data_IF_182274657053
#
_entry.id   IF_182274657053
#
_cell.length_a   1.000
_cell.length_b   1.000
_cell.length_c   1.000
_cell.angle_alpha   90.00
_cell.angle_beta   90.00
_cell.angle_gamma   90.00
#
_symmetry.space_group_name_H-M   'P 1'
#
loop_
_entity.id
_entity.type
_entity.pdbx_description
1 polymer ?
#
# COMPACT_ATOMS: atom_id res chain seq x y z
N UNK A 1 29.85 18.08 -14.25
CA UNK A 1 29.29 17.09 -15.04
C UNK A 1 29.74 15.78 -14.12
N UNK A 2 28.91 15.41 -14.05
CA UNK A 2 28.06 14.68 -14.78
C UNK A 2 28.67 13.80 -16.70
N UNK A 3 29.18 12.35 -16.47
CA UNK A 3 28.31 11.40 -16.46
C UNK A 3 28.95 10.08 -16.16
N UNK A 4 28.69 8.90 -15.49
CA UNK A 4 28.80 7.96 -15.62
C UNK A 4 27.54 7.06 -15.53
N UNK A 5 26.60 6.60 -16.40
CA UNK A 5 25.60 5.84 -16.51
C UNK A 5 26.39 4.73 -17.64
N UNK A 6 26.47 3.51 -16.66
CA UNK A 6 26.56 2.29 -17.54
C UNK A 6 27.32 1.00 -16.81
N UNK A 7 26.49 0.12 -15.98
CA UNK A 7 26.60 -0.66 -16.52
C UNK A 7 26.21 -2.04 -15.76
N UNK A 8 25.19 -2.71 -16.87
CA UNK A 8 24.61 -3.46 -16.89
C UNK A 8 25.80 -4.72 -16.63
N UNK A 9 26.22 -6.12 -15.90
CA UNK A 9 26.83 -6.90 -15.78
C UNK A 9 26.04 -8.26 -15.42
N UNK A 10 25.19 -9.35 -16.57
CA UNK A 10 25.63 -10.38 -15.93
C UNK A 10 26.43 -11.08 -17.47
N UNK A 11 27.29 -11.72 -16.66
CA UNK A 11 27.23 -12.86 -15.98
C UNK A 11 28.55 -13.61 -15.12
N UNK A 12 27.73 -14.07 -14.14
CA UNK A 12 28.36 -14.70 -12.87
C UNK A 12 28.94 -14.09 -11.90
N UNK A 13 28.51 -12.68 -11.58
CA UNK A 13 28.63 -12.10 -10.57
C UNK A 13 27.31 -12.38 -9.43
N UNK A 14 27.09 -12.22 -8.26
CA UNK A 14 26.29 -11.80 -7.21
C UNK A 14 25.52 -10.59 -7.99
N UNK A 15 24.14 -10.56 -7.92
CA UNK A 15 23.54 -9.41 -8.26
C UNK A 15 23.51 -8.30 -7.00
N UNK A 16 24.32 -7.38 -6.98
CA UNK A 16 24.43 -6.48 -6.00
C UNK A 16 23.22 -5.63 -6.00
N UNK A 17 22.33 -6.47 -5.03
CA UNK A 17 21.51 -5.22 -5.01
C UNK A 17 21.77 -4.05 -4.28
N UNK A 18 21.50 -3.27 -5.89
CA UNK A 18 21.38 -1.67 -5.37
C UNK A 18 20.60 -1.56 -4.37
N UNK A 19 20.75 -0.05 -3.85
CA UNK A 19 19.65 0.44 -2.86
C UNK A 19 18.35 0.68 -3.96
N UNK A 20 17.32 -0.63 -3.43
CA UNK A 20 16.47 -0.52 -4.08
C UNK A 20 15.38 0.89 -3.57
N UNK A 21 14.78 1.67 -4.49
CA UNK A 21 14.04 2.73 -4.51
C UNK A 21 12.79 2.98 -5.27
N UNK A 22 11.90 2.58 -4.37
CA UNK A 22 10.57 2.63 -4.52
C UNK A 22 9.80 1.41 -5.20
N UNK A 23 8.73 1.04 -5.50
CA UNK A 23 8.05 -0.19 -5.68
C UNK A 23 8.65 -0.47 -7.16
N UNK A 24 8.63 0.13 -7.68
CA UNK A 24 8.51 -0.16 -9.78
C UNK A 24 9.92 -1.21 -9.73
N UNK A 25 11.27 -0.20 -8.80
CA UNK A 25 12.43 -1.21 -9.21
C UNK A 25 12.60 -1.69 -7.91
N UNK A 26 11.85 -2.29 -6.82
CA UNK A 26 11.75 -3.37 -6.11
C UNK A 26 11.09 -4.80 -6.61
N UNK A 27 9.91 -4.39 -7.70
CA UNK A 27 9.11 -5.18 -8.42
C UNK A 27 10.07 -5.72 -9.80
N UNK A 28 10.95 -5.13 -10.23
CA UNK A 28 11.64 -5.56 -11.71
C UNK A 28 12.71 -6.08 -10.51
N UNK A 29 13.58 -5.68 -9.89
CA UNK A 29 14.66 -6.43 -8.98
C UNK A 29 14.13 -7.77 -8.63
N UNK A 30 13.03 -8.43 -7.98
CA UNK A 30 11.90 -9.51 -7.74
C UNK A 30 11.59 -9.89 -8.80
N UNK A 31 11.88 -9.44 -10.07
CA UNK A 31 11.22 -9.98 -11.42
C UNK A 31 12.75 -10.68 -12.11
N UNK A 32 13.72 -9.86 -11.84
CA UNK A 32 15.00 -10.52 -12.73
C UNK A 32 15.67 -11.22 -11.84
N UNK A 33 15.55 -11.71 -10.59
CA UNK A 33 15.69 -12.77 -9.42
C UNK A 33 15.00 -13.76 -9.99
N UNK A 34 13.77 -13.50 -9.74
CA UNK A 34 13.09 -14.80 -10.15
C UNK A 34 13.44 -15.49 -11.83
N UNK A 35 13.53 -14.63 -12.90
CA UNK A 35 13.89 -14.89 -14.02
C UNK A 35 15.40 -15.98 -13.99
N UNK A 36 16.54 -15.27 -13.24
CA UNK A 36 17.88 -16.13 -12.99
C UNK A 36 17.26 -17.15 -12.22
N UNK A 37 16.50 -17.47 -11.57
CA UNK A 37 16.33 -18.81 -10.94
C UNK A 37 15.27 -19.54 -11.37
N UNK A 38 15.10 -19.04 -12.63
CA UNK A 38 13.92 -19.86 -13.85
C UNK A 38 14.99 -20.49 -14.87
N UNK A 39 16.35 -19.67 -14.86
CA UNK A 39 17.21 -20.20 -16.21
C UNK A 39 18.33 -21.06 -14.92
N UNK A 40 18.73 -20.68 -13.75
CA UNK A 40 19.75 -21.45 -12.93
C UNK A 40 19.39 -22.84 -12.55
N UNK A 41 18.05 -23.00 -12.10
CA UNK A 41 17.47 -24.09 -11.64
C UNK A 41 17.16 -23.54 -10.18
N UNK A 42 16.28 -24.45 -9.46
CA UNK A 42 15.46 -23.76 -8.29
C UNK A 42 16.94 -23.32 -7.22
N UNK A 43 18.09 -23.54 -7.13
CA UNK A 43 19.21 -23.49 -6.31
C UNK A 43 20.02 -23.08 -6.81
N UNK A 44 20.40 -22.17 -6.77
CA UNK A 44 21.84 -21.56 -7.10
C UNK A 44 22.62 -21.23 -5.66
N UNK A 45 23.99 -21.99 -5.30
CA UNK A 45 24.16 -21.94 -4.25
C UNK A 45 25.38 -20.45 -3.67
N UNK A 46 25.29 -19.73 -5.21
CA UNK A 46 26.03 -18.39 -5.41
C UNK A 46 25.25 -17.35 -4.43
N UNK A 47 23.55 -17.84 -4.76
CA UNK A 47 22.57 -16.62 -4.45
C UNK A 47 22.38 -16.56 -3.07
N UNK A 48 23.06 -16.02 -2.45
CA UNK A 48 22.78 -16.13 -1.02
C UNK A 48 22.43 -14.74 -0.70
N UNK A 49 21.40 -13.99 -0.47
CA UNK A 49 20.65 -13.28 -0.08
C UNK A 49 21.20 -12.60 1.35
N UNK A 50 21.79 -11.19 1.33
CA UNK A 50 22.81 -10.99 2.13
C UNK A 50 21.47 -10.01 3.31
N UNK A 51 21.86 -10.37 4.70
CA UNK A 51 20.75 -9.67 5.18
C UNK A 51 20.41 -7.96 5.25
N UNK A 52 21.68 -7.73 4.96
CA UNK A 52 21.39 -6.15 4.85
C UNK A 52 19.95 -5.74 3.28
N UNK A 53 20.70 -6.75 2.30
CA UNK A 53 19.65 -6.46 1.18
C UNK A 53 17.72 -6.88 1.53
N UNK A 54 18.22 -7.74 2.78
CA UNK A 54 16.67 -8.42 3.38
C UNK A 54 16.33 -6.79 3.88
N UNK A 55 16.56 -6.35 4.61
CA UNK A 55 16.66 -5.12 5.10
C UNK A 55 15.65 -4.14 4.16
N UNK A 56 16.64 -3.79 2.89
CA UNK A 56 16.00 -3.05 2.49
C UNK A 56 15.12 -3.30 1.67
N UNK A 57 14.67 -4.30 1.06
CA UNK A 57 13.08 -4.65 0.85
C UNK A 57 12.48 -4.59 1.83
N UNK A 58 12.34 -4.51 3.16
CA UNK A 58 11.38 -4.31 4.72
C UNK A 58 11.29 -3.15 4.34
N UNK A 59 12.79 -2.01 4.14
CA UNK A 59 12.22 -0.35 4.11
C UNK A 59 11.39 -0.09 2.90
N UNK A 60 11.47 -0.57 2.12
CA UNK A 60 10.54 -0.25 1.09
C UNK A 60 8.90 -0.65 0.91
N UNK A 61 8.85 -1.54 1.85
CA UNK A 61 7.85 -2.22 2.62
C UNK A 61 7.22 -1.39 3.31
N UNK A 62 8.00 -0.83 4.04
CA UNK A 62 7.17 0.22 4.98
C UNK A 62 6.91 1.25 4.23
N UNK A 63 7.43 2.07 3.37
CA UNK A 63 7.36 3.17 2.25
C UNK A 63 6.16 3.03 1.73
N UNK A 64 6.20 1.97 1.11
CA UNK A 64 4.95 1.23 0.30
C UNK A 64 3.67 1.36 1.43
N UNK A 65 3.47 0.72 2.25
CA UNK A 65 2.35 0.86 3.05
C UNK A 65 2.22 2.39 3.49
N UNK A 66 3.20 2.93 4.29
CA UNK A 66 2.97 4.34 4.39
C UNK A 66 2.29 5.17 3.11
N UNK A 67 2.68 5.15 1.79
CA UNK A 67 2.59 5.63 1.01
C UNK A 67 0.64 5.49 -0.20
N UNK A 68 0.11 4.24 0.80
CA UNK A 68 -0.96 3.49 0.08
C UNK A 68 -1.71 4.38 1.03
N UNK A 69 -1.46 4.61 1.77
CA UNK A 69 -2.81 4.51 3.67
C UNK A 69 -2.44 6.17 3.60
N UNK A 70 -1.49 7.05 3.47
CA UNK A 70 -1.36 8.61 3.45
C UNK A 70 -2.68 9.37 2.71
N UNK A 71 -3.18 9.04 1.14
CA UNK A 71 -3.67 9.70 0.35
C UNK A 71 -5.26 9.22 1.10
N UNK A 72 -5.68 8.13 1.71
CA UNK A 72 -6.91 7.55 1.68
C UNK A 72 -7.27 8.34 3.67
N UNK A 73 -6.09 8.21 4.19
CA UNK A 73 -6.27 8.78 5.17
C UNK A 73 -6.21 10.68 5.23
N UNK A 74 -6.45 10.57 4.48
CA UNK A 74 -6.64 12.65 4.37
C UNK A 74 -7.45 12.70 3.62
N UNK A 75 -7.76 12.19 2.88
CA UNK A 75 -9.34 12.23 2.00
C UNK A 75 -10.20 11.52 2.81
N UNK A 76 -10.29 10.85 3.40
CA UNK A 76 -11.23 10.31 3.91
C UNK A 76 -12.61 10.46 4.46
N UNK A 77 -12.27 11.38 5.53
CA UNK A 77 -13.12 12.71 5.99
C UNK A 77 -14.14 13.53 5.68
N UNK A 78 -13.65 13.71 4.36
CA UNK A 78 -14.15 14.53 3.27
C UNK A 78 -15.03 13.72 2.72
N UNK A 79 -15.02 12.10 2.06
CA UNK A 79 -15.66 11.49 1.44
C UNK A 79 -16.66 11.31 2.54
N UNK A 80 -16.86 10.96 3.56
CA UNK A 80 -17.20 10.18 4.50
C UNK A 80 -18.62 11.63 4.68
N UNK A 81 -18.35 13.20 4.64
CA UNK A 81 -18.80 13.95 5.06
C UNK A 81 -20.15 14.15 4.01
N UNK A 82 -18.94 13.91 2.67
CA UNK A 82 -19.97 13.72 1.69
C UNK A 82 -20.83 12.94 1.60
N UNK A 83 -21.24 11.66 1.85
CA UNK A 83 -22.13 10.73 1.99
C UNK A 83 -23.26 10.78 3.15
N UNK A 84 -22.37 12.03 4.37
CA UNK A 84 -23.61 12.11 5.25
C UNK A 84 -24.03 13.66 4.65
N UNK A 85 -24.10 13.73 3.56
CA UNK A 85 -24.37 15.39 3.51
C UNK A 85 -23.95 16.88 3.96
N UNK A 86 -22.37 16.48 5.18
CA UNK A 86 -22.22 17.47 5.05
C UNK A 86 -21.36 18.49 4.62
N UNK A 87 -20.68 17.59 3.04
CA UNK A 87 -20.36 18.29 1.84
C UNK A 87 -20.79 18.58 0.60
N UNK A 88 -21.33 19.50 -0.58
CA UNK A 88 -21.58 18.98 -1.54
C UNK A 88 -20.48 18.57 -2.56
N UNK A 89 -21.09 17.46 -3.17
CA UNK A 89 -20.00 17.06 -4.22
C UNK A 89 -21.17 17.12 -6.08
N UNK A 90 -20.23 17.58 -6.66
CA UNK A 90 -20.85 17.72 -7.97
C UNK A 90 -22.21 19.06 -7.68
N UNK A 91 -22.11 19.88 -7.15
CA UNK A 91 -22.91 20.94 -6.71
C UNK A 91 -24.24 20.84 -6.37
N UNK A 92 -23.75 19.17 -5.37
CA UNK A 92 -25.35 19.07 -4.39
C UNK A 92 -24.89 18.31 -3.54
N UNK A 93 -25.87 18.45 -2.73
CA UNK A 93 -25.55 17.41 -1.17
C UNK A 93 -26.36 15.90 -0.99
N UNK A 94 -27.14 15.59 -2.44
CA UNK A 94 -27.58 14.67 -2.41
C UNK A 94 -27.41 14.06 -3.58
N UNK A 95 -26.54 12.72 -3.49
CA UNK A 95 -25.99 11.78 -4.52
C UNK A 95 -26.49 10.82 -5.11
N UNK A 96 -26.71 10.14 -6.20
CA UNK A 96 -27.22 8.81 -7.04
C UNK A 96 -25.99 8.10 -6.35
N UNK A 97 -26.56 6.88 -6.29
CA UNK A 97 -25.52 5.69 -6.44
C UNK A 97 -24.36 5.76 -7.56
N UNK A 98 -24.43 6.07 -8.37
CA UNK A 98 -23.30 6.43 -9.48
C UNK A 98 -22.21 7.03 -9.23
N UNK A 99 -22.99 8.18 -8.77
CA UNK A 99 -21.94 9.83 -8.09
C UNK A 99 -21.03 9.34 -6.98
N UNK A 100 -21.90 7.98 -6.26
CA UNK A 100 -21.25 7.82 -4.67
C UNK A 100 -20.50 6.93 -4.84
N UNK A 101 -20.28 5.76 -6.34
CA UNK A 101 -19.56 5.00 -6.79
C UNK A 101 -18.07 5.57 -6.85
N UNK A 102 -18.85 6.74 -7.92
CA UNK A 102 -17.28 7.35 -8.82
C UNK A 102 -16.51 8.41 -7.66
N UNK A 103 -17.50 9.09 -6.48
CA UNK A 103 -16.73 9.42 -5.19
C UNK A 103 -16.16 8.20 -4.68
N UNK A 104 -16.25 7.23 -4.04
CA UNK A 104 -15.47 5.97 -3.00
C UNK A 104 -14.60 5.69 -4.22
N UNK A 105 -14.48 5.49 -5.25
CA UNK A 105 -13.55 4.86 -6.92
C UNK A 105 -12.01 6.13 -6.27
N UNK A 106 -12.64 7.38 -7.00
CA UNK A 106 -11.40 8.27 -6.02
C UNK A 106 -10.63 8.33 -4.82
N UNK A 107 -11.12 7.74 -3.54
CA UNK A 107 -10.46 7.81 -2.63
C UNK A 107 -9.34 6.66 -2.54
N UNK A 108 -10.14 5.21 -2.52
CA UNK A 108 -9.76 4.02 -2.33
C UNK A 108 -8.93 3.74 -3.63
N UNK A 109 -9.47 4.10 -5.31
CA UNK A 109 -8.18 3.12 -6.45
C UNK A 109 -6.70 3.33 -6.40
N UNK A 110 -6.26 4.64 -4.80
CA UNK A 110 -4.84 4.49 -5.32
C UNK A 110 -3.88 3.25 -4.32
N UNK A 111 -4.58 3.08 -3.20
CA UNK A 111 -4.38 2.06 -2.34
C UNK A 111 -4.76 0.77 -2.74
N UNK A 112 -5.80 0.31 -3.68
CA UNK A 112 -6.77 -0.64 -3.92
C UNK A 112 -5.67 -1.66 -5.19
N UNK A 113 -5.52 -0.51 -6.27
CA UNK A 113 -4.68 -0.37 -7.50
C UNK A 113 -3.34 -0.59 -7.32
N UNK A 114 -2.49 -0.39 -6.19
CA UNK A 114 -1.25 -0.66 -5.64
C UNK A 114 -0.99 -2.03 -5.06
N UNK A 115 -2.32 -2.36 -4.41
CA UNK A 115 -2.21 -3.71 -3.65
C UNK A 115 -2.40 -4.76 -4.83
N UNK A 116 -3.14 -4.67 -5.94
CA UNK A 116 -3.59 -5.29 -6.91
C UNK A 116 -2.33 -5.26 -7.58
N UNK A 117 -1.39 -4.50 -8.21
CA UNK A 117 -0.50 -3.96 -8.94
C UNK A 117 1.02 -5.71 -8.13
N UNK A 118 1.16 -4.92 -6.75
CA UNK A 118 2.18 -5.92 -6.10
C UNK A 118 1.17 -7.42 -6.21
N UNK A 119 0.21 -7.38 -6.10
CA UNK A 119 -0.23 -8.90 -5.99
C UNK A 119 -0.31 -9.85 -7.38
N UNK A 120 -0.33 -9.16 -8.39
CA UNK A 120 -0.20 -9.81 -9.68
C UNK A 120 1.62 -10.04 -9.84
N UNK A 121 2.14 -8.75 -9.65
CA UNK A 121 3.77 -8.94 -10.10
C UNK A 121 4.07 -10.43 -8.91
N UNK A 122 3.93 -10.62 -7.89
CA UNK A 122 4.30 -12.02 -6.80
C UNK A 122 3.77 -13.14 -7.20
N UNK A 123 2.48 -12.98 -7.73
CA UNK A 123 1.91 -14.24 -8.29
C UNK A 123 2.77 -14.90 -9.28
N UNK A 124 3.71 -14.17 -10.40
CA UNK A 124 3.98 -14.73 -11.57
C UNK A 124 5.94 -14.88 -11.03
N UNK A 125 6.19 -14.00 -9.91
CA UNK A 125 7.76 -13.95 -9.22
C UNK A 125 8.26 -14.80 -8.59
N UNK A 126 6.83 -15.62 -7.75
CA UNK A 126 7.19 -15.94 -6.46
C UNK A 126 7.94 -17.49 -7.04
N UNK A 127 9.07 -17.59 -7.11
CA UNK A 127 9.85 -19.16 -7.08
C UNK A 127 11.35 -18.98 -7.16
N UNK A 128 11.84 -19.96 -6.93
CA UNK A 128 12.82 -20.02 -6.46
C UNK A 128 13.53 -19.67 -4.70
N UNK A 129 14.55 -19.99 -4.24
CA UNK A 129 14.55 -19.78 -2.77
C UNK A 129 15.03 -18.36 -2.36
N UNK A 130 15.61 -17.52 -3.06
CA UNK A 130 16.17 -16.70 -2.91
C UNK A 130 15.19 -15.34 -3.13
N UNK A 131 14.47 -15.20 -4.28
CA UNK A 131 13.21 -14.53 -4.61
C UNK A 131 11.99 -14.98 -3.40
N UNK A 132 11.80 -16.19 -3.29
CA UNK A 132 11.19 -16.41 -1.93
C UNK A 132 11.64 -15.61 -0.58
N UNK A 133 12.78 -16.02 -0.56
CA UNK A 133 13.19 -14.85 0.73
C UNK A 133 12.40 -13.66 0.76
N UNK A 134 13.22 -12.90 -0.64
CA UNK A 134 13.18 -11.60 -0.17
C UNK A 134 11.60 -10.61 -0.49
N UNK A 135 10.87 -11.73 -1.31
CA UNK A 135 9.56 -11.41 -1.67
C UNK A 135 8.84 -11.76 -0.09
N UNK A 136 9.08 -12.66 0.76
CA UNK A 136 8.42 -12.80 2.33
C UNK A 136 9.04 -11.71 3.12
N UNK A 137 10.12 -11.45 3.10
CA UNK A 137 10.48 -10.15 3.76
C UNK A 137 9.95 -8.93 3.26
N UNK A 138 9.71 -8.24 2.16
CA UNK A 138 8.82 -7.13 1.85
C UNK A 138 7.65 -7.58 2.08
N UNK A 139 6.74 -8.63 1.59
CA UNK A 139 5.10 -8.75 2.07
C UNK A 139 4.76 -9.06 3.03
N UNK A 140 5.70 -9.35 3.92
CA UNK A 140 5.45 -9.30 5.63
C UNK A 140 5.43 -8.36 6.19
N UNK A 141 6.51 -7.66 6.15
CA UNK A 141 7.16 -6.02 6.48
C UNK A 141 5.76 -5.06 6.00
N UNK A 142 5.09 -5.28 4.65
CA UNK A 142 4.56 -4.54 4.17
C UNK A 142 2.77 -4.96 4.90
N UNK A 143 2.75 -6.00 4.69
CA UNK A 143 1.38 -6.10 5.60
C UNK A 143 1.11 -5.82 6.99
N UNK A 144 2.47 -5.79 7.70
CA UNK A 144 2.48 -5.71 9.45
C UNK A 144 2.35 -3.87 9.33
N UNK A 145 3.32 -3.37 8.81
CA UNK A 145 3.05 -2.02 8.74
C UNK A 145 1.64 -1.30 8.03
N UNK A 146 1.08 -1.87 7.23
CA UNK A 146 -0.22 -1.43 6.78
C UNK A 146 -1.43 -1.73 7.91
N UNK A 147 -1.15 -2.93 8.37
CA UNK A 147 -2.02 -2.82 9.74
C UNK A 147 -1.57 -1.75 10.82
N UNK A 148 -0.13 -1.87 11.07
CA UNK A 148 0.36 -1.19 12.52
C UNK A 148 -0.48 0.97 11.91
N UNK A 149 0.04 0.44 10.79
CA UNK A 149 -0.37 2.00 10.27
C UNK A 149 -2.02 2.47 10.05
N UNK A 150 -2.82 1.31 9.84
CA UNK A 150 -3.81 1.57 9.87
C UNK A 150 -4.55 1.51 11.28
N UNK A 151 -4.55 1.13 12.14
CA UNK A 151 -4.66 1.60 13.71
C UNK A 151 -4.44 2.42 14.39
N UNK A 152 -3.06 3.23 13.89
CA UNK A 152 -2.59 4.24 14.53
C UNK A 152 -3.08 5.42 13.60
N UNK A 153 -3.68 5.37 12.25
CA UNK A 153 -4.75 6.45 11.67
C UNK A 153 -5.91 6.16 12.38
N UNK A 154 -6.77 4.94 12.71
CA UNK A 154 -7.67 4.89 13.65
C UNK A 154 -7.83 6.12 14.37
N UNK A 155 -6.33 5.40 15.52
CA UNK A 155 -6.38 6.33 17.06
C UNK A 155 -6.02 7.79 16.64
N UNK A 156 -5.36 8.50 15.78
CA UNK A 156 -5.53 9.87 15.11
C UNK A 156 -6.82 10.40 14.95
N UNK A 157 -7.72 9.69 13.73
CA UNK A 157 -8.90 10.41 13.92
C UNK A 157 -9.75 10.24 15.38
N UNK A 158 -9.60 9.35 16.06
CA UNK A 158 -10.57 9.36 17.28
C UNK A 158 -10.03 10.24 18.24
N UNK A 159 -8.24 10.90 18.43
CA UNK A 159 -7.59 11.93 18.74
C UNK A 159 -8.08 13.11 18.20
N UNK A 160 -8.47 13.35 16.85
CA UNK A 160 -8.87 14.68 16.13
C UNK A 160 -10.74 14.83 16.90
N UNK A 161 -11.04 13.49 16.71
CA UNK A 161 -12.72 13.94 17.10
C UNK A 161 -12.91 14.24 18.49
N UNK A 162 -12.23 13.75 19.61
CA UNK A 162 -12.38 13.85 20.98
C UNK A 162 -11.51 15.24 21.39
N UNK A 163 -10.09 15.03 20.98
CA UNK A 163 -9.38 16.18 21.65
C UNK A 163 -9.07 17.40 20.89
N UNK A 164 -8.64 17.48 19.45
CA UNK A 164 -8.47 18.60 19.13
C UNK A 164 -9.93 19.09 18.16
N UNK A 165 -10.91 18.77 17.66
CA UNK A 165 -12.26 19.48 17.56
C UNK A 165 -13.03 18.94 18.54
N UNK A 166 -12.63 18.99 20.22
CA UNK A 166 -13.47 18.60 21.16
C UNK A 166 -14.44 20.26 21.33
N UNK A 167 -15.56 20.08 21.84
CA UNK A 167 -16.69 21.09 21.70
C UNK A 167 -16.50 22.28 21.93
N UNK A 168 -15.34 22.53 23.39
CA UNK A 168 -14.89 23.70 23.64
C UNK A 168 -13.91 24.16 22.44
N UNK A 169 -13.23 23.35 22.00
CA UNK A 169 -12.42 24.13 20.98
C UNK A 169 -13.04 24.91 19.52
N UNK A 170 -14.26 24.00 19.37
CA UNK A 170 -15.57 24.27 18.46
C UNK A 170 -16.31 25.34 18.62
N UNK A 171 -16.19 25.75 19.85
CA UNK A 171 -16.98 26.33 20.49
C UNK A 171 -16.17 28.12 20.83
N UNK A 172 -14.77 27.75 20.78
CA UNK A 172 -13.40 28.91 20.99
C UNK A 172 -13.81 29.54 19.18
N UNK A 173 -13.36 28.54 17.93
CA UNK A 173 -13.85 28.69 16.73
C UNK A 173 -14.71 29.41 16.58
N UNK A 174 -16.13 28.92 17.09
CA UNK A 174 -17.39 29.48 16.71
C UNK A 174 -17.32 31.35 17.16
N UNK A 175 -16.84 31.07 18.25
CA UNK A 175 -17.01 32.96 19.04
C UNK A 175 -16.20 33.30 17.98
N UNK A 176 -14.91 33.17 17.43
CA UNK A 176 -13.71 33.84 17.05
C UNK A 176 -14.92 34.11 15.54
N UNK A 177 -15.33 32.94 14.89
CA UNK A 177 -16.33 33.33 13.69
C UNK A 177 -17.58 34.68 13.75
N UNK A 178 -18.20 34.26 14.53
CA UNK A 178 -19.19 36.17 15.14
C UNK A 178 -18.02 36.58 15.35
N UNK A 179 -17.29 36.84 16.06
CA UNK A 179 -16.70 38.42 15.90
C UNK A 179 -15.83 39.01 14.60
N UNK A 180 -15.47 38.04 13.67
CA UNK A 180 -14.67 38.39 12.98
C UNK A 180 -15.27 38.53 11.61
N UNK A 181 -16.62 38.52 11.43
CA UNK A 181 -17.56 39.15 10.05
C UNK A 181 -17.84 38.07 9.77
N UNK A 182 -17.58 36.62 9.22
CA UNK A 182 -17.53 36.20 8.35
C UNK A 182 -16.59 35.52 8.04
N UNK A 183 -15.08 35.83 8.11
CA UNK A 183 -14.19 34.81 7.49
C UNK A 183 -13.70 33.43 7.98
N UNK A 184 -14.01 33.31 8.98
CA UNK A 184 -13.82 32.11 10.17
C UNK A 184 -15.21 31.23 9.73
N UNK A 185 -16.42 31.55 9.18
CA UNK A 185 -17.68 31.06 8.94
C UNK A 185 -17.58 29.53 8.30
N UNK A 186 -17.28 30.17 7.15
CA UNK A 186 -16.71 29.06 6.35
C UNK A 186 -15.42 27.94 7.20
N UNK A 187 -14.78 28.13 7.17
CA UNK A 187 -13.66 27.28 8.43
C UNK A 187 -13.96 26.93 9.35
N UNK A 188 -15.62 27.22 9.93
CA UNK A 188 -16.06 26.76 11.18
C UNK A 188 -17.10 25.35 10.51
N UNK A 189 -17.73 25.81 9.46
CA UNK A 189 -18.37 24.66 8.85
C UNK A 189 -18.26 23.24 8.17
N UNK A 190 -17.17 23.83 7.64
CA UNK A 190 -15.71 22.58 7.31
C UNK A 190 -15.18 21.97 8.66
N UNK A 191 -14.95 22.51 9.61
CA UNK A 191 -14.35 21.97 10.77
C UNK A 191 -15.75 20.80 11.38
N UNK A 192 -16.70 21.62 11.44
CA UNK A 192 -17.90 20.94 11.73
C UNK A 192 -18.56 19.53 11.25
N UNK A 193 -18.78 19.89 9.87
CA UNK A 193 -18.90 18.94 9.34
C UNK A 193 -17.84 17.74 9.23
N UNK A 194 -16.52 18.13 9.06
CA UNK A 194 -15.34 16.86 9.34
C UNK A 194 -15.22 16.19 11.06
N UNK A 195 -15.88 16.76 11.51
CA UNK A 195 -15.75 16.62 13.01
C UNK A 195 -16.58 15.17 13.16
N UNK A 196 -18.20 15.24 12.47
CA UNK A 196 -19.34 15.01 12.36
C UNK A 196 -18.70 13.42 11.84
N UNK A 197 -17.86 13.56 10.67
CA UNK A 197 -17.30 12.06 9.74
C UNK A 197 -16.35 11.75 10.37
N UNK A 198 -15.07 12.24 11.57
CA UNK A 198 -14.05 11.31 11.79
C UNK A 198 -14.33 10.33 12.53
N UNK A 199 -14.95 10.02 13.19
CA UNK A 199 -15.88 8.40 13.92
C UNK A 199 -15.94 7.39 12.71
N UNK A 200 -16.88 8.07 12.26
CA UNK A 200 -17.28 6.88 10.81
C UNK A 200 -16.53 6.46 9.91
N UNK A 201 -15.39 7.82 9.56
CA UNK A 201 -13.92 7.40 8.41
C UNK A 201 -13.16 6.89 9.45
N UNK A 202 -12.73 6.38 10.47
CA UNK A 202 -11.97 5.98 11.41
C UNK A 202 -11.87 4.46 11.08
N UNK A 203 -13.70 4.24 11.24
CA UNK A 203 -14.12 2.73 11.14
C UNK A 203 -13.53 2.27 9.53
N UNK A 204 -14.08 2.94 8.60
CA UNK A 204 -13.93 2.87 7.00
C UNK A 204 -12.43 3.07 7.42
N UNK A 205 -11.66 3.45 7.60
CA UNK A 205 -9.78 3.41 7.74
C UNK A 205 -9.48 1.94 7.82
N UNK A 206 -9.78 1.94 9.26
CA UNK A 206 -9.47 0.46 9.45
C UNK A 206 -9.47 -0.65 8.66
N UNK A 207 -11.38 -0.32 8.26
CA UNK A 207 -11.71 -1.79 7.74
C UNK A 207 -11.11 -1.90 6.22
N UNK A 208 -10.84 -0.79 5.39
CA UNK A 208 -10.10 -0.74 4.70
C UNK A 208 -8.95 -1.17 4.31
N UNK A 209 -8.09 -0.77 5.37
CA UNK A 209 -6.59 -1.48 5.38
C UNK A 209 -6.56 -3.27 6.16
N UNK A 210 -7.78 -3.29 6.33
CA UNK A 210 -7.98 -4.76 6.55
C UNK A 210 -8.34 -5.62 5.20
N UNK A 211 -8.65 -4.78 4.62
CA UNK A 211 -8.90 -5.35 3.16
C UNK A 211 -8.14 -5.60 2.16
N UNK A 212 -7.23 -4.52 2.53
CA UNK A 212 -6.00 -4.32 1.70
C UNK A 212 -5.15 -5.70 2.01
N UNK A 213 -5.24 -5.57 3.54
CA UNK A 213 -3.86 -6.92 4.29
C UNK A 213 -5.01 -8.11 3.68
N UNK A 214 -6.20 -8.41 3.28
CA UNK A 214 -6.64 -9.31 3.05
C UNK A 214 -6.57 -10.09 1.52
N UNK A 215 -6.03 -8.88 0.79
CA UNK A 215 -5.98 -9.28 -0.61
C UNK A 215 -4.44 -9.62 -0.62
N UNK A 216 -3.66 -8.92 -0.11
CA UNK A 216 -1.81 -9.34 0.03
C UNK A 216 -1.93 -10.67 0.24
N UNK A 217 -2.73 -10.99 1.56
CA UNK A 217 -2.60 -12.75 2.07
C UNK A 217 -2.91 -13.16 1.12
N UNK A 218 -4.22 -13.05 0.32
CA UNK A 218 -4.94 -14.16 -0.38
C UNK A 218 -4.11 -14.02 -2.15
N UNK A 219 -3.39 -13.01 -2.24
CA UNK A 219 -2.49 -12.96 -3.43
C UNK A 219 -0.68 -13.84 -2.99
N UNK A 220 -0.32 -13.98 -1.87
CA UNK A 220 0.47 -14.88 -1.30
C UNK A 220 0.32 -16.33 -0.92
N UNK A 221 -0.77 -16.41 -1.27
CA UNK A 221 -1.51 -17.49 -1.22
C UNK A 221 -2.29 -18.66 -2.65
N UNK A 222 -2.40 -17.62 -3.54
CA UNK A 222 -2.36 -17.84 -5.17
C UNK A 222 -0.99 -18.00 -5.92
N UNK A 223 0.19 -17.22 -5.17
CA UNK A 223 1.24 -17.39 -5.37
C UNK A 223 2.14 -18.80 -5.22
N UNK A 224 1.97 -18.89 -3.87
CA UNK A 224 2.38 -20.47 -3.05
C UNK A 224 1.86 -21.79 -3.86
N UNK A 225 0.54 -21.38 -4.35
CA UNK A 225 -0.38 -22.27 -5.09
C UNK A 225 0.66 -22.64 -6.53
N UNK A 226 0.38 -21.60 -7.26
CA UNK A 226 1.15 -21.54 -8.62
C UNK A 226 2.51 -21.86 -8.72
N UNK A 227 3.31 -21.78 -7.83
CA UNK A 227 4.51 -22.26 -7.58
C UNK A 227 4.67 -23.77 -7.17
N UNK A 228 4.06 -24.21 -6.30
CA UNK A 228 3.54 -25.61 -5.76
C UNK A 228 2.96 -26.29 -7.38
N UNK A 229 2.18 -25.62 -8.41
CA UNK A 229 1.87 -26.63 -9.26
C UNK A 229 2.38 -26.70 -10.52
N UNK A 230 3.42 -25.76 -10.58
CA UNK A 230 4.15 -25.37 -11.09
C UNK A 230 5.79 -26.67 -10.97
N UNK A 231 6.13 -26.49 -10.06
CA UNK A 231 7.02 -28.35 -9.14
C UNK A 231 5.95 -29.59 -9.58
N UNK A 232 5.24 -29.46 -9.01
CA UNK A 232 4.45 -30.85 -9.30
C UNK A 232 4.08 -31.01 -10.96
N UNK A 233 4.65 -30.17 -12.04
CA UNK A 233 4.08 -30.07 -13.34
C UNK A 233 5.32 -30.73 -14.19
N UNK A 234 6.70 -29.96 -13.45
CA UNK A 234 8.26 -30.36 -13.75
C UNK A 234 8.64 -31.76 -13.02
N UNK A 235 8.25 -32.27 -12.51
CA UNK A 235 8.30 -33.57 -11.87
C UNK A 235 7.53 -34.40 -12.90
N UNK A 236 6.96 -34.26 -13.24
CA UNK A 236 5.71 -35.02 -13.77
C UNK A 236 6.18 -35.03 -15.44
N UNK A 237 6.66 -34.18 -15.66
CA UNK A 237 6.92 -34.01 -17.32
C UNK A 237 8.65 -34.53 -17.45
N UNK A 238 9.19 -34.99 -16.28
CA UNK A 238 10.82 -35.14 -15.85
C UNK A 238 11.70 -33.89 -17.00
N UNK A 239 11.08 -33.18 -17.08
CA UNK A 239 12.09 -31.66 -17.82
C UNK A 239 12.90 -31.53 -16.68
N UNK A 240 14.17 -32.39 -16.62
CA UNK A 240 14.93 -31.54 -16.13
C UNK A 240 15.78 -30.71 -16.79
N UNK A 241 15.73 -29.44 -16.57
CA UNK A 241 16.28 -28.26 -17.09
C UNK A 241 17.86 -28.64 -17.35
N UNK A 242 18.27 -29.07 -18.16
CA UNK A 242 19.65 -29.17 -18.22
C UNK A 242 20.37 -28.12 -18.42
N UNK A 243 21.06 -27.99 -17.05
CA UNK A 243 22.52 -26.87 -17.18
C UNK A 243 23.15 -26.73 -18.44
N UNK A 244 23.09 -26.12 -19.40
CA UNK A 244 24.56 -26.21 -19.87
C UNK A 244 26.16 -26.07 -19.00
#
# INVERSE_FOLDING_TARGET
MKDERSEVVVPGGTPVVGKVKGLFQLLTEIQILSEGEKKSGDYNPEMVVPYTTRIAFSYEGIHTAFSSLILTFLTLPFIVGIFNHYFPAFGKYEHTTFEKFLIYSVAFSPAVVKVLFISFVLAGTYLGRSTKVIVDWFLWTFIVCLLSFGILGFFIYLAFYGYVLSEGNLAKIATLAIKNGGFWKPIFSVLYGIKQSLFKAGAYFLGYTVIDAFIAIASYFLALYKTTKRKKLLEKYDIRIESP
#
